data_IF_523011461140
#
_entry.id   IF_523011461140
#
_cell.length_a   1.000
_cell.length_b   1.000
_cell.length_c   1.000
_cell.angle_alpha   90.00
_cell.angle_beta   90.00
_cell.angle_gamma   90.00
#
_symmetry.space_group_name_H-M   'P 1'
#
loop_
_entity.id
_entity.type
_entity.pdbx_description
1 polymer ?
#
# COMPACT_ATOMS: atom_id res chain seq x y z
N UNK A 1 10.09 -8.45 9.29
CA UNK A 1 9.51 -7.87 8.10
C UNK A 1 9.81 -6.65 7.40
N UNK A 2 10.09 -5.87 6.24
CA UNK A 2 10.65 -4.83 5.76
C UNK A 2 9.00 -4.42 5.00
N UNK A 3 8.67 -3.23 5.01
CA UNK A 3 7.60 -2.59 3.64
C UNK A 3 8.64 -1.90 2.69
N UNK A 4 7.74 -2.02 1.56
CA UNK A 4 8.40 -0.94 0.72
C UNK A 4 6.96 -0.24 0.03
N UNK A 5 6.74 1.12 -0.26
CA UNK A 5 6.23 1.74 -0.81
C UNK A 5 6.51 2.47 -2.25
N UNK A 6 5.98 1.86 -3.65
CA UNK A 6 6.53 2.04 -4.67
C UNK A 6 5.64 3.24 -5.12
N UNK A 7 6.17 4.36 -4.84
CA UNK A 7 5.54 5.59 -5.38
C UNK A 7 6.57 6.60 -6.63
N UNK A 8 6.49 5.30 -7.68
CA UNK A 8 7.30 5.88 -9.10
C UNK A 8 6.15 6.26 -9.74
N UNK A 9 6.70 6.67 -11.36
CA UNK A 9 6.04 7.18 -12.45
C UNK A 9 5.75 8.32 -12.50
N UNK A 10 5.27 8.82 -13.88
CA UNK A 10 5.67 10.35 -14.04
C UNK A 10 3.63 10.50 -13.58
N UNK A 11 2.92 9.93 -13.44
CA UNK A 11 1.35 10.53 -13.23
C UNK A 11 1.08 10.79 -14.34
N UNK A 12 1.75 10.59 -15.76
CA UNK A 12 0.96 11.40 -16.84
C UNK A 12 -0.90 11.49 -17.13
N UNK A 13 -1.03 10.50 -17.01
CA UNK A 13 -2.68 10.33 -16.56
C UNK A 13 -3.42 11.23 -16.04
N UNK A 14 -2.98 11.85 -15.13
CA UNK A 14 -3.37 13.42 -14.03
C UNK A 14 -2.82 14.29 -14.86
N UNK A 15 -1.95 14.83 -15.46
CA UNK A 15 -1.94 16.02 -16.77
C UNK A 15 -2.93 16.58 -16.22
N UNK A 16 -2.72 18.22 -15.84
CA UNK A 16 -1.81 18.83 -15.81
C UNK A 16 -1.46 18.90 -13.84
N UNK A 17 -2.34 18.32 -13.23
CA UNK A 17 -1.64 18.32 -11.61
C UNK A 17 -0.48 17.62 -11.38
N UNK A 18 0.09 16.66 -12.31
CA UNK A 18 1.64 15.63 -11.95
C UNK A 18 2.62 16.34 -12.75
N UNK A 19 2.64 17.79 -13.11
CA UNK A 19 3.77 18.44 -14.03
C UNK A 19 4.72 18.72 -13.29
N UNK A 20 4.13 19.16 -11.83
CA UNK A 20 5.21 19.43 -10.85
C UNK A 20 5.30 18.76 -9.64
N UNK A 21 4.56 17.83 -9.56
CA UNK A 21 4.52 16.90 -7.92
C UNK A 21 4.46 15.28 -8.41
N UNK A 22 4.32 14.79 -7.77
CA UNK A 22 4.37 12.99 -7.80
C UNK A 22 2.66 12.76 -7.36
N UNK A 23 1.85 12.03 -8.41
CA UNK A 23 0.72 11.24 -7.84
C UNK A 23 0.20 11.35 -6.52
N UNK A 24 1.27 10.72 -5.79
CA UNK A 24 0.85 10.11 -4.60
C UNK A 24 1.45 11.79 -3.47
N UNK A 25 1.53 12.72 -3.79
CA UNK A 25 1.90 13.97 -2.66
C UNK A 25 0.22 14.80 -3.46
N UNK A 26 -0.75 14.13 -4.03
CA UNK A 26 -1.92 14.46 -4.25
C UNK A 26 -2.95 14.45 -3.31
N UNK A 27 -3.70 14.89 -2.60
CA UNK A 27 -4.64 15.21 -1.70
C UNK A 27 -5.83 14.33 -1.70
N UNK A 28 -5.86 13.38 -1.03
CA UNK A 28 -7.13 12.34 -0.49
C UNK A 28 -8.04 13.18 0.04
N UNK A 29 -8.69 13.94 0.03
CA UNK A 29 -9.58 14.57 1.26
C UNK A 29 -8.65 15.74 2.28
N UNK A 30 -8.57 15.05 3.54
CA UNK A 30 -7.43 15.99 4.35
C UNK A 30 -6.33 15.52 4.38
N UNK A 31 -5.48 14.91 3.85
CA UNK A 31 -3.80 14.21 3.60
C UNK A 31 -3.56 13.97 2.45
N UNK A 32 -1.94 13.72 2.23
CA UNK A 32 -1.24 13.64 1.26
C UNK A 32 -1.73 12.24 0.43
N UNK A 33 -2.14 11.84 -0.18
CA UNK A 33 -1.99 10.52 -0.73
C UNK A 33 -1.52 8.82 -0.39
N UNK A 34 -0.01 9.37 -0.19
CA UNK A 34 1.01 8.71 0.09
C UNK A 34 0.73 7.70 2.09
N UNK A 35 -0.11 8.91 2.85
CA UNK A 35 -0.50 8.43 3.99
C UNK A 35 -1.57 7.00 3.94
N UNK A 36 -2.11 6.87 3.03
CA UNK A 36 -3.40 5.62 2.55
C UNK A 36 -2.37 4.36 2.59
N UNK A 37 -1.39 3.64 1.71
CA UNK A 37 -0.41 2.97 1.34
C UNK A 37 0.21 2.76 2.68
N UNK A 38 0.77 3.89 2.78
CA UNK A 38 1.77 4.01 4.26
C UNK A 38 1.19 3.42 5.23
N UNK A 39 -0.23 3.78 5.85
CA UNK A 39 -1.24 3.20 6.58
C UNK A 39 -1.48 1.88 6.79
N UNK A 40 -1.77 1.22 5.13
CA UNK A 40 -1.84 -0.51 5.34
C UNK A 40 -0.59 -1.08 5.62
N UNK A 41 0.94 -0.53 5.71
CA UNK A 41 2.21 -1.42 5.83
C UNK A 41 2.07 -1.45 7.46
N UNK A 42 1.55 -0.27 8.23
CA UNK A 42 1.50 -0.03 9.60
C UNK A 42 0.81 -0.97 10.53
N UNK A 43 -0.71 -0.65 9.89
CA UNK A 43 -1.07 -1.15 10.38
C UNK A 43 -1.01 -3.52 10.38
N UNK A 44 0.14 -3.49 9.42
CA UNK A 44 0.53 -4.87 9.12
C UNK A 44 1.31 -5.10 10.37
N UNK A 45 1.76 -3.65 11.30
CA UNK A 45 2.70 -4.10 12.42
C UNK A 45 4.25 -3.82 11.81
N UNK A 46 4.49 -3.20 10.54
CA UNK A 46 5.69 -2.81 9.26
C UNK A 46 6.17 -1.75 10.13
N UNK A 47 7.33 -1.74 10.55
CA UNK A 47 8.06 0.13 10.85
C UNK A 47 9.32 0.08 10.24
N UNK A 48 9.98 -0.39 9.76
CA UNK A 48 11.00 -0.29 8.65
C UNK A 48 10.60 -0.17 6.93
N UNK A 49 10.87 0.85 6.77
CA UNK A 49 9.80 1.20 5.42
C UNK A 49 10.67 2.58 4.52
N UNK A 50 10.88 1.18 2.91
CA UNK A 50 11.40 1.92 1.89
C UNK A 50 10.59 2.65 0.96
N UNK A 51 10.51 3.98 0.92
CA UNK A 51 10.00 4.83 0.02
C UNK A 51 10.71 4.96 -1.67
N UNK A 52 10.36 4.69 -2.58
CA UNK A 52 11.20 4.27 -3.94
C UNK A 52 10.15 5.34 -4.05
N UNK A 53 10.67 6.38 -5.57
CA UNK A 53 10.01 7.13 -6.19
C UNK A 53 10.96 7.51 -7.00
N UNK A 54 10.78 8.31 -8.34
CA UNK A 54 11.53 9.16 -8.92
C UNK A 54 12.40 10.06 -8.55
N UNK A 55 13.57 10.44 -9.08
CA UNK A 55 14.99 11.02 -8.61
C UNK A 55 13.93 12.77 -8.56
N UNK A 56 12.92 13.00 -8.99
CA UNK A 56 12.52 14.39 -8.92
C UNK A 56 11.60 14.42 -7.85
N UNK A 57 10.90 13.56 -7.48
CA UNK A 57 9.97 13.32 -5.90
C UNK A 57 10.25 13.14 -4.81
N UNK A 58 11.82 12.48 -5.23
CA UNK A 58 11.97 11.80 -3.36
C UNK A 58 12.71 12.90 -2.82
N UNK A 59 13.41 13.87 -3.22
CA UNK A 59 12.95 14.95 -2.18
C UNK A 59 11.77 15.61 -1.09
N UNK A 60 10.69 15.38 -2.23
CA UNK A 60 9.54 16.10 -1.83
C UNK A 60 9.12 15.24 -0.64
N UNK A 61 9.21 13.66 -0.96
CA UNK A 61 8.82 12.65 0.01
C UNK A 61 9.52 13.07 1.37
N UNK A 62 10.90 13.11 1.49
CA UNK A 62 11.57 13.08 2.38
C UNK A 62 11.36 14.56 3.05
N UNK A 63 11.16 15.70 2.19
CA UNK A 63 10.52 16.81 2.90
C UNK A 63 9.21 16.59 3.57
N UNK A 64 8.25 15.96 3.32
CA UNK A 64 6.84 15.83 3.89
C UNK A 64 7.01 14.63 5.45
N UNK A 65 7.73 13.84 4.97
CA UNK A 65 7.71 12.44 5.59
C UNK A 65 8.73 12.18 6.66
N UNK A 66 9.70 13.51 6.42
CA UNK A 66 11.19 13.18 7.05
C UNK A 66 12.28 11.79 7.53
N UNK A 67 12.45 11.23 8.69
CA UNK A 67 12.47 9.90 8.79
C UNK A 67 11.88 9.26 9.25
N UNK A 68 10.16 9.70 9.60
CA UNK A 68 9.19 8.82 10.06
C UNK A 68 9.18 8.69 11.74
N UNK A 69 9.86 9.43 12.59
CA UNK A 69 10.20 9.14 13.60
C UNK A 69 8.67 9.74 14.37
N UNK A 70 7.98 10.66 14.07
CA UNK A 70 6.80 11.35 14.21
C UNK A 70 5.65 10.62 14.25
N UNK A 71 5.82 9.16 13.15
CA UNK A 71 4.81 8.06 12.97
C UNK A 71 5.34 6.74 14.02
N UNK A 72 6.22 7.21 14.65
CA UNK A 72 6.72 5.54 15.10
C UNK A 72 7.36 4.82 14.43
N UNK A 73 8.07 5.17 12.97
CA UNK A 73 8.56 4.18 11.91
C UNK A 73 9.95 4.60 11.80
N UNK A 74 10.37 3.95 11.00
CA UNK A 74 11.93 4.28 10.36
C UNK A 74 11.96 4.20 8.39
N UNK A 75 11.37 5.55 8.00
CA UNK A 75 11.58 5.91 7.07
C UNK A 75 12.81 5.74 6.26
N UNK A 76 12.91 5.07 5.01
CA UNK A 76 14.37 5.34 4.10
C UNK A 76 13.85 5.77 2.81
N UNK A 77 14.90 6.00 1.87
CA UNK A 77 14.46 6.31 0.58
C UNK A 77 15.14 6.07 -0.36
N UNK A 78 14.62 5.64 -1.80
CA UNK A 78 15.71 4.85 -3.00
C UNK A 78 14.99 5.58 -4.29
N UNK A 79 15.88 5.62 -5.24
CA UNK A 79 15.31 6.38 -6.47
C UNK A 79 15.11 5.29 -7.14
N UNK A 80 13.82 5.33 -8.05
CA UNK A 80 13.89 4.25 -9.45
C UNK A 80 14.00 5.35 -10.48
N UNK A 81 15.24 5.32 -11.25
CA UNK A 81 15.20 6.00 -12.37
C UNK A 81 14.67 5.84 -13.50
N UNK A 82 13.83 4.83 -13.96
CA UNK A 82 13.23 4.70 -15.09
C UNK A 82 12.17 3.56 -14.48
N UNK A 83 10.65 3.81 -14.82
CA UNK A 83 9.62 2.97 -14.47
C UNK A 83 9.42 1.44 -15.16
N UNK A 84 11.08 0.83 -14.64
CA UNK A 84 10.99 -0.95 -15.42
C UNK A 84 10.47 -1.81 -14.96
N UNK A 85 9.17 -1.41 -14.39
CA UNK A 85 8.25 -2.50 -14.08
C UNK A 85 8.00 -2.42 -12.10
N UNK A 86 7.09 -2.98 -11.72
CA UNK A 86 7.02 -2.81 -10.61
C UNK A 86 7.48 -4.03 -9.47
N UNK A 87 8.20 -4.95 -10.25
CA UNK A 87 9.01 -5.71 -9.42
C UNK A 87 10.12 -5.82 -9.19
N UNK A 88 10.88 -4.20 -9.77
CA UNK A 88 11.87 -3.72 -10.40
C UNK A 88 12.10 -3.22 -8.51
N UNK A 89 11.37 -2.91 -7.79
CA UNK A 89 11.72 -2.28 -6.34
C UNK A 89 12.44 -3.66 -5.53
N UNK A 90 11.96 -4.37 -5.91
CA UNK A 90 12.55 -5.73 -4.60
C UNK A 90 14.37 -5.59 -4.83
N UNK A 91 14.90 -5.43 -6.75
CA UNK A 91 15.69 -5.23 -6.90
C UNK A 91 16.70 -4.18 -6.22
N UNK A 92 16.04 -2.72 -6.16
CA UNK A 92 16.23 -1.53 -5.69
C UNK A 92 16.85 -1.38 -4.65
N UNK A 93 15.44 -2.21 -3.99
CA UNK A 93 15.31 -2.45 -2.42
C UNK A 93 16.33 -3.66 -1.50
N UNK A 94 16.75 -4.43 -2.66
CA UNK A 94 17.55 -6.03 -1.99
C UNK A 94 18.66 -5.64 -0.84
N UNK A 95 19.34 -4.29 -0.54
CA UNK A 95 20.11 -3.62 0.43
C UNK A 95 19.38 -3.28 1.82
N UNK A 96 18.26 -3.00 1.59
CA UNK A 96 17.45 -2.84 2.83
C UNK A 96 16.24 -3.97 2.96
N UNK A 97 15.80 -4.88 2.27
CA UNK A 97 15.27 -6.02 2.49
C UNK A 97 16.37 -7.07 3.34
N UNK A 98 17.29 -7.16 2.76
CA UNK A 98 18.12 -8.11 3.71
C UNK A 98 17.64 -9.48 3.65
N UNK A 99 18.05 -10.02 4.40
CA UNK A 99 17.31 -11.33 4.84
C UNK A 99 16.17 -11.44 5.28
N UNK A 100 15.41 -10.25 5.34
CA UNK A 100 13.93 -10.37 5.76
C UNK A 100 12.89 -10.64 4.86
N UNK A 101 11.66 -10.67 5.13
CA UNK A 101 10.45 -10.73 4.50
C UNK A 101 10.02 -9.23 4.00
N UNK A 102 9.46 -9.21 2.89
CA UNK A 102 8.98 -7.73 2.40
C UNK A 102 7.17 -7.87 1.96
N UNK A 103 7.05 -6.48 2.62
CA UNK A 103 5.68 -6.27 1.89
C UNK A 103 5.80 -4.81 1.13
N UNK A 104 5.12 -4.86 -0.46
CA UNK A 104 4.93 -4.00 -0.79
C UNK A 104 3.70 -3.49 -1.10
N UNK A 105 3.16 -2.08 -1.28
CA UNK A 105 2.12 -1.43 -1.66
C UNK A 105 2.59 -0.53 -2.44
N UNK A 106 1.34 -0.46 -3.67
CA UNK A 106 1.49 0.94 -4.78
C UNK A 106 0.95 2.12 -3.75
N UNK A 107 1.50 3.19 -4.25
CA UNK A 107 2.01 4.46 -3.24
C UNK A 107 0.38 5.03 -3.90
N UNK A 108 -0.39 4.85 -4.50
CA UNK A 108 -1.54 4.83 -5.06
C UNK A 108 -2.97 4.55 -4.56
N UNK A 109 -2.97 3.57 -3.82
CA UNK A 109 -3.46 2.09 -3.67
C UNK A 109 -4.43 2.65 -2.20
N UNK A 110 -5.70 2.82 -1.90
CA UNK A 110 -6.67 3.03 -1.09
C UNK A 110 -7.18 1.11 -0.41
N UNK A 111 -6.79 1.18 1.31
CA UNK A 111 -7.44 -0.30 1.53
C UNK A 111 -8.27 0.01 2.72
N UNK A 112 -9.15 0.11 2.79
CA UNK A 112 -10.06 0.27 4.62
C UNK A 112 -11.33 -1.16 3.89
N UNK A 113 -11.72 -1.17 5.20
CA UNK A 113 -12.97 -2.15 5.73
C UNK A 113 -12.32 -2.97 7.01
N UNK A 114 -13.38 -3.22 7.53
CA UNK A 114 -13.57 -4.18 8.83
C UNK A 114 -13.13 -5.54 8.81
N UNK A 115 -11.71 -5.75 9.79
CA UNK A 115 -10.81 -7.23 9.53
C UNK A 115 -10.12 -6.98 8.72
N UNK A 116 -9.60 -6.03 7.95
CA UNK A 116 -8.54 -5.29 7.34
C UNK A 116 -6.95 -5.75 7.95
N UNK A 117 -7.07 -5.46 9.14
CA UNK A 117 -5.79 -5.84 9.99
C UNK A 117 -5.78 -7.28 10.08
N UNK A 118 -6.56 -7.65 10.60
CA UNK A 118 -6.19 -9.35 11.11
C UNK A 118 -6.04 -10.37 9.48
N UNK A 119 -6.01 -9.72 8.31
CA UNK A 119 -5.88 -9.97 6.99
C UNK A 119 -4.40 -9.78 6.68
N UNK A 120 -3.87 -8.58 7.16
CA UNK A 120 -2.60 -8.00 7.21
C UNK A 120 -1.82 -8.96 7.98
N UNK A 121 -2.05 -9.33 9.03
CA UNK A 121 -1.08 -9.44 9.97
C UNK A 121 -1.02 -11.26 9.39
N UNK A 122 -1.92 -11.62 9.07
CA UNK A 122 -2.25 -13.20 8.59
C UNK A 122 -0.92 -13.35 7.54
N UNK A 123 -1.10 -11.97 6.09
CA UNK A 123 0.13 -12.58 5.43
C UNK A 123 1.14 -12.35 5.57
N UNK A 124 1.46 -11.14 6.83
CA UNK A 124 2.65 -11.31 7.12
C UNK A 124 3.50 -12.19 7.95
N UNK A 125 2.77 -12.91 8.88
CA UNK A 125 2.90 -14.29 9.22
C UNK A 125 3.09 -15.53 8.44
N UNK A 126 2.16 -15.62 7.10
CA UNK A 126 2.32 -16.28 5.76
C UNK A 126 3.88 -16.20 5.17
N UNK A 127 4.12 -15.09 4.91
CA UNK A 127 5.68 -14.91 4.42
C UNK A 127 6.88 -14.87 5.81
N UNK A 128 6.85 -15.00 6.92
CA UNK A 128 7.73 -14.55 7.82
C UNK A 128 8.22 -16.49 7.92
N UNK A 129 6.44 -17.07 8.34
CA UNK A 129 7.00 -19.13 8.09
C UNK A 129 7.17 -19.21 6.85
N UNK A 130 7.70 -18.83 6.22
CA UNK A 130 7.85 -19.51 4.51
C UNK A 130 6.98 -19.60 3.78
N UNK A 131 6.08 -19.98 3.96
CA UNK A 131 4.66 -20.07 2.94
C UNK A 131 4.56 -19.76 1.62
N UNK A 132 6.07 -18.50 1.47
CA UNK A 132 5.54 -17.86 -0.36
C UNK A 132 5.07 -16.51 0.14
N UNK A 133 4.03 -16.54 -0.82
CA UNK A 133 3.41 -14.92 -1.19
C UNK A 133 2.18 -14.98 -0.92
N UNK A 134 1.50 -13.70 -0.44
CA UNK A 134 0.23 -13.72 -0.11
C UNK A 134 -0.23 -12.33 -0.99
N UNK A 135 -1.00 -12.38 -1.70
CA UNK A 135 -1.67 -11.09 -2.48
C UNK A 135 -2.92 -11.14 -2.57
N UNK A 136 -3.78 -9.92 -2.67
CA UNK A 136 -5.22 -9.49 -2.34
C UNK A 136 -5.72 -9.58 -3.38
N UNK A 137 -6.89 -10.46 -4.04
CA UNK A 137 -7.80 -10.29 -5.14
C UNK A 137 -8.87 -9.11 -4.55
N UNK A 138 -9.31 -8.60 -5.63
CA UNK A 138 -11.03 -8.07 -5.34
C UNK A 138 -11.86 -8.23 -7.00
N UNK A 139 -12.89 -7.80 -6.64
CA UNK A 139 -13.46 -8.04 -8.11
C UNK A 139 -13.88 -6.54 -8.35
N UNK A 140 -13.63 -6.28 -9.72
CA UNK A 140 -13.72 -5.62 -10.82
C UNK A 140 -14.64 -6.07 -12.12
N UNK A 141 -15.16 -4.30 -12.34
CA UNK A 141 -16.23 -4.94 -13.42
C UNK A 141 -15.55 -4.76 -15.34
N UNK A 142 -14.62 -3.83 -15.05
CA UNK A 142 -13.50 -3.64 -16.06
C UNK A 142 -12.03 -4.69 -15.90
N UNK A 143 -11.76 -5.87 -15.94
CA UNK A 143 -10.45 -6.83 -15.08
C UNK A 143 -9.80 -6.74 -16.36
N UNK A 144 -9.80 -6.22 -17.54
CA UNK A 144 -8.93 -6.25 -18.85
C UNK A 144 -7.66 -5.03 -18.48
N UNK A 145 -7.72 -4.37 -17.27
CA UNK A 145 -6.72 -3.12 -17.08
C UNK A 145 -5.87 -3.81 -16.31
N UNK A 146 -6.09 -4.88 -15.30
CA UNK A 146 -5.25 -5.67 -14.14
C UNK A 146 -4.80 -7.06 -14.64
N UNK A 147 -3.66 -7.38 -13.39
CA UNK A 147 -3.51 -8.86 -13.30
C UNK A 147 -5.00 -9.76 -12.71
N UNK A 148 -5.07 -10.22 -13.55
CA UNK A 148 -6.30 -11.49 -13.22
C UNK A 148 -6.23 -12.56 -12.64
N UNK A 149 -6.63 -12.80 -11.80
CA UNK A 149 -6.64 -14.60 -11.26
C UNK A 149 -7.94 -15.34 -11.33
N UNK A 150 -7.24 -16.50 -11.67
CA UNK A 150 -8.25 -17.40 -12.28
C UNK A 150 -8.14 -18.64 -10.75
N UNK A 151 -9.42 -18.79 -11.12
CA UNK A 151 -9.91 -20.04 -9.83
C UNK A 151 -10.55 -21.42 -10.42
N UNK A 152 -9.93 -22.44 -10.04
CA UNK A 152 -11.01 -23.59 -9.96
C UNK A 152 -11.99 -23.59 -9.07
N UNK A 153 -12.40 -24.86 -9.37
CA UNK A 153 -14.17 -25.30 -8.14
C UNK A 153 -13.82 -24.88 -6.90
N UNK A 154 -12.74 -25.18 -6.46
CA UNK A 154 -12.40 -25.14 -4.55
C UNK A 154 -11.58 -23.81 -4.22
N UNK A 155 -11.93 -22.73 -5.08
CA UNK A 155 -11.25 -21.55 -4.49
C UNK A 155 -9.94 -21.14 -4.59
N UNK A 156 -9.30 -22.66 -5.02
CA UNK A 156 -7.74 -22.17 -5.28
C UNK A 156 -7.44 -21.75 -6.78
N UNK A 157 -6.15 -20.91 -6.65
CA UNK A 157 -6.21 -20.15 -7.46
C UNK A 157 -5.18 -20.63 -8.93
N UNK A 158 -5.47 -21.00 -9.84
CA UNK A 158 -4.85 -21.99 -11.09
C UNK A 158 -4.23 -20.95 -11.97
N UNK A 159 -4.38 -19.47 -12.42
CA UNK A 159 -3.37 -18.87 -13.33
C UNK A 159 -3.34 -17.50 -12.72
N UNK A 160 -2.53 -16.89 -13.51
CA UNK A 160 -2.64 -15.25 -13.14
C UNK A 160 -2.26 -14.81 -14.37
N UNK A 161 -2.81 -13.56 -15.00
CA UNK A 161 -3.00 -12.75 -16.31
C UNK A 161 -2.33 -11.65 -16.20
N UNK A 162 -1.37 -10.84 -16.64
CA UNK A 162 -1.76 -9.60 -16.91
C UNK A 162 -2.20 -9.11 -17.80
N UNK A 163 -3.37 -8.08 -17.81
CA UNK A 163 -4.31 -7.05 -18.98
C UNK A 163 -4.57 -8.47 -20.04
N UNK A 164 -5.04 -9.13 -19.58
CA UNK A 164 -5.65 -10.33 -20.39
C UNK A 164 -6.56 -9.62 -21.46
N UNK A 165 -6.63 -9.93 -22.66
CA UNK A 165 -7.76 -9.32 -23.89
C UNK A 165 -8.95 -10.17 -23.54
N UNK A 166 -8.86 -11.07 -23.06
CA UNK A 166 -9.96 -12.26 -22.96
C UNK A 166 -9.91 -12.71 -20.97
N UNK A 167 -10.59 -11.64 -20.30
CA UNK A 167 -10.33 -12.30 -18.79
C UNK A 167 -11.10 -13.27 -18.36
N UNK A 168 -10.33 -14.40 -17.72
CA UNK A 168 -10.58 -15.57 -17.10
C UNK A 168 -11.59 -15.30 -15.93
N UNK A 169 -11.64 -14.36 -15.29
CA UNK A 169 -12.52 -14.24 -14.31
C UNK A 169 -12.69 -12.13 -14.10
N UNK A 170 -13.39 -12.20 -13.24
CA UNK A 170 -13.38 -10.48 -12.57
C UNK A 170 -12.36 -10.39 -11.35
N UNK A 171 -11.65 -11.19 -10.51
CA UNK A 171 -10.90 -10.84 -9.94
C UNK A 171 -9.43 -10.62 -10.06
N UNK A 172 -9.29 -9.02 -9.69
CA UNK A 172 -7.61 -8.63 -10.02
C UNK A 172 -6.86 -9.06 -8.77
N UNK A 173 -5.58 -8.91 -9.11
CA UNK A 173 -4.65 -8.17 -8.28
C UNK A 173 -4.33 -7.10 -7.80
N UNK A 174 -4.76 -6.76 -6.49
CA UNK A 174 -4.66 -5.46 -6.08
C UNK A 174 -3.02 -4.91 -5.74
N UNK A 175 -2.78 -3.87 -5.39
CA UNK A 175 -1.39 -3.21 -5.39
C UNK A 175 -1.24 -3.24 -4.04
N UNK A 176 -1.45 -4.49 -3.55
CA UNK A 176 -0.95 -5.20 -1.99
C UNK A 176 -0.31 -6.34 -1.97
N UNK A 177 1.31 -6.67 -1.72
CA UNK A 177 1.93 -7.88 -1.74
C UNK A 177 2.45 -8.13 -0.43
N UNK A 178 2.70 -9.42 -0.05
CA UNK A 178 3.46 -9.86 0.68
C UNK A 178 4.31 -11.43 0.23
N UNK A 179 5.89 -11.00 0.46
CA UNK A 179 6.45 -12.36 -0.12
C UNK A 179 7.45 -12.48 1.13
N UNK A 180 7.70 -13.78 1.28
CA UNK A 180 9.01 -14.42 1.98
C UNK A 180 10.50 -13.69 0.94
N UNK A 181 11.17 -14.02 1.78
CA UNK A 181 12.64 -13.36 1.06
C UNK A 181 13.15 -13.95 -0.30
N UNK A 182 13.01 -15.16 -0.84
CA UNK A 182 13.04 -15.25 -2.33
C UNK A 182 12.54 -14.25 -3.38
N UNK A 183 11.99 -13.40 -3.34
CA UNK A 183 11.18 -12.34 -3.74
C UNK A 183 12.36 -11.28 -4.83
N UNK A 184 13.82 -11.35 -3.98
CA UNK A 184 14.64 -10.84 -4.62
C UNK A 184 15.20 -11.82 -5.80
N UNK A 185 15.06 -12.77 -5.25
CA UNK A 185 16.06 -13.76 -6.42
C UNK A 185 15.32 -14.29 -7.43
N UNK A 186 13.98 -13.90 -7.10
CA UNK A 186 13.19 -14.01 -8.27
C UNK A 186 12.71 -13.25 -9.18
N UNK A 187 13.21 -11.75 -8.45
CA UNK A 187 12.64 -10.29 -9.49
C UNK A 187 14.32 -10.12 -10.26
N UNK A 188 15.36 -10.65 -9.54
CA UNK A 188 16.58 -10.46 -10.51
C UNK A 188 16.65 -11.39 -11.91
N UNK A 189 15.85 -12.62 -11.44
CA UNK A 189 15.90 -13.63 -12.94
C UNK A 189 14.77 -13.19 -13.71
N UNK A 190 13.73 -12.03 -13.34
CA UNK A 190 13.07 -12.15 -14.37
C UNK A 190 12.95 -11.23 -15.83
N UNK A 191 12.49 -11.65 -16.20
CA UNK A 191 12.74 -11.26 -18.17
C UNK A 191 11.79 -10.00 -18.46
N UNK A 192 12.32 -8.84 -18.78
CA UNK A 192 11.19 -7.85 -19.20
C UNK A 192 10.44 -8.49 -19.92
N UNK A 193 8.74 -7.75 -20.17
CA UNK A 193 7.73 -8.11 -20.70
C UNK A 193 7.61 -7.86 -22.21
N UNK A 194 6.93 -8.16 -23.57
CA UNK A 194 7.05 -7.25 -24.23
C UNK A 194 6.62 -5.76 -23.87
N UNK A 195 6.21 -5.24 -23.35
CA UNK A 195 6.31 -3.93 -22.88
C UNK A 195 7.51 -3.13 -22.29
N UNK A 196 8.45 -4.25 -22.13
CA UNK A 196 9.93 -3.98 -21.80
C UNK A 196 9.73 -3.59 -19.94
N UNK A 197 9.02 -4.17 -18.99
CA UNK A 197 8.86 -4.18 -17.84
C UNK A 197 8.82 -5.24 -16.88
N UNK A 198 9.82 -5.29 -15.78
CA UNK A 198 9.63 -6.43 -15.07
C UNK A 198 8.38 -6.53 -14.32
N UNK A 199 7.57 -7.68 -14.91
CA UNK A 199 5.91 -7.69 -14.47
C UNK A 199 5.66 -8.22 -13.02
N UNK A 200 4.69 -7.44 -12.19
CA UNK A 200 4.80 -8.10 -10.82
C UNK A 200 3.87 -9.50 -10.85
N UNK A 201 2.97 -9.55 -12.20
CA UNK A 201 2.23 -10.57 -12.67
C UNK A 201 3.20 -12.03 -12.62
N UNK A 202 4.08 -11.54 -13.25
CA UNK A 202 5.29 -12.80 -13.59
C UNK A 202 6.19 -13.11 -12.67
N UNK A 203 6.17 -12.24 -11.53
CA UNK A 203 6.71 -12.87 -10.27
C UNK A 203 5.89 -13.63 -9.11
N UNK A 204 4.51 -13.11 -9.50
CA UNK A 204 3.49 -14.21 -8.81
C UNK A 204 3.07 -15.38 -9.07
N UNK A 205 3.22 -15.68 -10.42
CA UNK A 205 3.40 -16.68 -11.03
C UNK A 205 4.42 -17.85 -11.27
N UNK A 206 5.76 -17.36 -10.85
CA UNK A 206 6.28 -18.03 -10.19
C UNK A 206 5.81 -18.81 -8.66
N UNK A 207 5.40 -18.11 -8.13
CA UNK A 207 4.91 -18.23 -6.44
C UNK A 207 3.43 -19.07 -6.93
N UNK A 208 3.05 -19.15 -8.27
CA UNK A 208 2.05 -20.07 -7.87
C UNK A 208 2.32 -21.52 -8.65
N UNK A 209 3.24 -21.39 -9.69
CA UNK A 209 3.83 -22.34 -9.94
C UNK A 209 4.62 -23.34 -9.09
N UNK A 210 5.38 -22.44 -8.07
CA UNK A 210 5.72 -23.34 -7.00
C UNK A 210 4.62 -24.07 -6.30
N UNK A 211 3.50 -23.41 -6.00
CA UNK A 211 2.31 -23.61 -5.07
C UNK A 211 2.37 -22.67 -4.32
N UNK A 212 3.09 -22.09 -3.81
CA UNK A 212 3.49 -20.86 -2.79
C UNK A 212 3.09 -19.72 -2.75
N UNK A 213 1.54 -19.46 -3.62
CA UNK A 213 0.68 -18.44 -4.07
C UNK A 213 -0.04 -18.67 -2.79
N UNK A 214 -0.78 -17.59 -2.20
CA UNK A 214 -1.78 -17.54 -1.39
C UNK A 214 -2.56 -16.02 -1.78
N UNK A 215 -3.84 -16.59 -1.66
CA UNK A 215 -4.65 -15.43 -2.81
C UNK A 215 -5.76 -15.23 -1.42
N UNK A 216 -5.87 -13.85 -1.16
CA UNK A 216 -6.86 -13.40 -0.08
C UNK A 216 -7.73 -12.60 -0.60
N UNK A 217 -8.98 -13.24 -0.79
CA UNK A 217 -10.13 -12.11 -1.46
C UNK A 217 -10.68 -10.95 -0.56
N UNK A 218 -10.57 -10.02 -0.94
CA UNK A 218 -11.49 -8.49 -0.35
C UNK A 218 -12.43 -8.71 -0.81
N UNK A 219 -14.02 -9.62 0.17
CA UNK A 219 -14.98 -9.68 -0.17
C UNK A 219 -15.94 -8.03 -0.12
N UNK A 220 -17.36 -8.51 0.61
CA UNK A 220 -18.30 -7.41 0.77
C UNK A 220 -17.81 -7.03 2.24
N UNK A 221 -17.67 -5.29 2.21
CA UNK A 221 -17.25 -4.73 3.51
C UNK A 221 -15.61 -4.36 3.32
N UNK A 222 -15.31 -4.60 2.33
CA UNK A 222 -14.00 -3.75 2.05
C UNK A 222 -14.13 -3.20 0.83
N UNK A 223 -12.91 -1.96 0.69
CA UNK A 223 -12.97 -1.03 -0.68
C UNK A 223 -11.31 -0.71 -0.86
N UNK A 224 -11.10 -0.95 -2.53
CA UNK A 224 -10.45 -0.78 -3.11
C UNK A 224 -10.47 0.40 -3.89
N UNK A 225 -9.51 1.32 -3.89
CA UNK A 225 -9.44 2.55 -4.70
C UNK A 225 -7.85 2.55 -5.20
N UNK A 226 -7.88 2.09 -6.96
CA UNK A 226 -6.51 2.73 -7.39
C UNK A 226 -7.37 4.12 -7.98
N UNK A 227 -6.06 5.38 -7.82
CA UNK A 227 -6.42 6.39 -7.34
C UNK A 227 -5.74 6.91 -9.21
N UNK A 228 -6.07 5.82 -10.15
CA UNK A 228 -5.34 6.18 -11.47
C UNK A 228 -5.62 7.21 -12.54
N UNK A 229 -6.75 7.95 -12.23
CA UNK A 229 -7.23 8.61 -13.22
C UNK A 229 -8.72 10.44 -12.42
N UNK A 230 -8.48 10.93 -12.73
CA UNK A 230 -9.07 12.19 -12.33
C UNK A 230 -10.53 12.23 -11.99
N UNK A 231 -11.24 10.86 -12.42
CA UNK A 231 -12.46 10.35 -11.93
C UNK A 231 -12.56 9.98 -10.93
N UNK A 232 -11.46 8.64 -10.49
CA UNK A 232 -10.98 8.09 -9.72
C UNK A 232 -10.70 8.46 -8.35
N UNK A 233 -9.34 10.02 -8.78
CA UNK A 233 -9.11 10.43 -7.62
C UNK A 233 -10.26 11.20 -6.86
N UNK A 234 -11.63 11.74 -7.46
CA UNK A 234 -12.33 12.18 -6.94
C UNK A 234 -12.92 11.37 -5.93
N UNK A 235 -13.42 10.47 -6.76
CA UNK A 235 -13.90 9.26 -6.14
C UNK A 235 -13.64 9.10 -4.89
N UNK A 236 -12.03 8.85 -4.84
CA UNK A 236 -11.28 8.20 -3.89
C UNK A 236 -11.73 9.17 -2.41
N UNK A 237 -11.62 11.02 -2.86
CA UNK A 237 -11.56 11.94 -2.07
C UNK A 237 -13.02 12.26 -1.62
N UNK A 238 -13.89 11.71 -2.22
CA UNK A 238 -15.50 11.67 -1.78
C UNK A 238 -16.05 10.73 -0.77
N UNK A 239 -15.27 9.07 -1.63
CA UNK A 239 -15.34 8.34 -0.19
C UNK A 239 -14.71 8.01 0.99
N UNK A 240 -13.67 8.63 1.32
CA UNK A 240 -13.02 8.94 2.72
C UNK A 240 -13.44 10.11 3.43
N UNK A 241 -13.95 10.96 2.59
CA UNK A 241 -14.65 12.13 3.17
C UNK A 241 -15.67 11.73 3.80
N UNK A 242 -16.72 11.11 3.03
CA UNK A 242 -18.06 10.35 3.31
C UNK A 242 -17.92 9.72 4.50
N UNK A 243 -16.90 8.91 4.77
CA UNK A 243 -16.81 7.50 5.60
C UNK A 243 -16.22 8.33 7.20
N UNK A 244 -15.23 9.11 6.69
CA UNK A 244 -14.67 9.64 8.14
C UNK A 244 -15.62 10.79 8.58
N UNK A 245 -17.07 11.26 8.21
CA UNK A 245 -17.48 12.35 8.52
C UNK A 245 -18.77 10.87 9.01
N UNK A 246 -19.12 9.84 8.70
CA UNK A 246 -20.44 9.30 9.09
C UNK A 246 -20.05 8.31 10.57
N UNK A 247 -18.50 7.78 9.97
CA UNK A 247 -18.00 6.67 11.17
C UNK A 247 -17.39 7.78 12.10
N UNK A 248 -17.17 9.03 11.92
CA UNK A 248 -16.62 9.97 12.80
C UNK A 248 -14.80 9.62 13.40
N UNK A 249 -14.04 8.83 12.75
CA UNK A 249 -12.86 7.91 12.31
C UNK A 249 -12.20 8.43 10.89
N UNK A 250 -10.93 9.15 11.75
CA UNK A 250 -10.08 9.16 10.03
C UNK A 250 -9.72 7.26 9.56
N UNK A 251 -9.28 7.74 8.20
CA UNK A 251 -8.90 6.54 7.19
C UNK A 251 -7.16 6.93 7.37
N UNK A 252 -7.15 5.55 7.57
CA UNK A 252 -5.05 6.44 7.31
C UNK A 252 -4.46 7.58 8.24
N UNK A 253 -4.84 8.01 9.20
CA UNK A 253 -4.15 8.63 10.06
C UNK A 253 -3.31 7.90 11.08
N UNK A 254 -2.14 8.36 10.67
CA UNK A 254 -0.71 7.90 10.82
C UNK A 254 -0.20 7.70 12.46
N UNK A 255 -0.44 8.93 12.65
CA UNK A 255 -0.09 9.27 13.86
C UNK A 255 -1.16 8.36 15.50
N UNK A 256 -2.70 8.26 15.02
CA UNK A 256 -3.47 7.43 16.04
C UNK A 256 -2.59 6.04 15.73
N UNK A 257 -2.63 5.59 14.75
CA UNK A 257 -1.83 3.75 14.22
C UNK A 257 -0.72 4.14 15.17
N UNK A 258 0.04 5.04 15.01
CA UNK A 258 1.14 5.15 15.80
C UNK A 258 0.89 4.63 17.06
N UNK A 259 0.46 5.82 17.75
CA UNK A 259 0.42 5.98 19.31
C UNK A 259 -0.67 4.75 19.96
N UNK A 260 -2.05 4.22 19.32
CA UNK A 260 -2.70 2.96 19.63
C UNK A 260 -1.59 1.85 19.42
N UNK A 261 -0.85 1.89 19.33
CA UNK A 261 -0.02 0.54 18.74
C UNK A 261 0.86 0.81 19.83
N UNK A 262 1.23 2.09 20.60
CA UNK A 262 2.21 2.48 21.47
C UNK A 262 3.44 2.31 20.91
N UNK A 263 3.61 3.41 19.33
CA UNK A 263 5.37 3.35 18.64
C UNK A 263 5.15 4.61 19.22
N UNK A 264 4.80 5.29 19.49
CA UNK A 264 4.63 6.83 20.08
C UNK A 264 4.01 6.96 21.50
N UNK A 265 4.96 8.22 21.99
CA UNK A 265 4.30 8.13 23.53
C UNK A 265 3.36 9.23 23.54
N UNK A 266 2.14 9.84 24.70
CA UNK A 266 1.30 11.19 24.62
C UNK A 266 1.82 12.27 24.07
N UNK A 267 3.23 12.16 24.79
CA UNK A 267 4.27 13.62 24.85
C UNK A 267 4.57 14.11 23.16
N UNK A 268 4.72 13.03 22.04
CA UNK A 268 4.93 13.16 21.25
C UNK A 268 3.97 13.82 20.27
N UNK A 269 3.08 13.16 20.45
CA UNK A 269 1.89 12.97 19.84
C UNK A 269 1.25 14.42 20.20
N UNK A 270 1.49 15.06 21.50
CA UNK A 270 1.31 16.46 21.62
C UNK A 270 1.60 17.16 20.83
N UNK A 271 3.24 16.86 20.94
CA UNK A 271 3.94 18.05 19.99
C UNK A 271 3.49 18.13 18.75
N UNK A 272 3.34 16.92 17.76
CA UNK A 272 2.27 16.90 16.49
C UNK A 272 1.23 17.96 16.61
N UNK A 273 0.27 17.57 17.46
CA UNK A 273 -0.96 18.58 17.64
C UNK A 273 -0.61 19.74 17.93
N UNK A 274 0.44 20.60 18.39
CA UNK A 274 0.81 21.74 18.73
C UNK A 274 0.73 22.63 17.37
N UNK A 275 1.44 21.88 16.24
CA UNK A 275 1.13 22.05 15.52
C UNK A 275 0.30 22.43 14.41
N UNK A 276 -1.23 21.41 14.29
CA UNK A 276 -1.80 21.18 13.76
C UNK A 276 -3.11 21.31 14.52
N UNK A 277 -3.01 22.04 15.60
CA UNK A 277 -3.87 22.23 16.72
C UNK A 277 -5.11 23.47 16.43
N UNK A 278 -5.00 24.05 15.00
CA UNK A 278 -5.81 25.05 14.04
C UNK A 278 -6.88 24.69 13.31
N UNK A 279 -6.58 23.34 13.00
CA UNK A 279 -6.94 22.42 11.46
C UNK A 279 -8.25 21.49 12.59
N UNK A 280 -8.68 20.66 11.62
CA UNK A 280 -9.39 19.93 11.69
C UNK A 280 -8.63 18.59 12.20
N UNK A 281 -7.82 18.12 12.23
CA UNK A 281 -6.85 16.86 11.31
C UNK A 281 -6.15 17.05 12.90
N UNK A 282 -5.58 17.84 13.44
CA UNK A 282 -5.68 18.09 14.86
C UNK A 282 -5.96 18.50 15.77
N UNK A 283 -7.33 18.71 15.76
CA UNK A 283 -8.36 18.49 16.67
C UNK A 283 -9.07 17.21 16.56
N UNK A 284 -8.99 15.94 15.85
CA UNK A 284 -9.11 14.85 15.78
C UNK A 284 -8.15 14.16 16.39
N UNK A 285 -6.58 14.19 16.57
CA UNK A 285 -5.62 13.91 17.33
C UNK A 285 -5.71 14.02 18.79
N UNK A 286 -5.60 15.27 19.15
CA UNK A 286 -6.58 15.65 20.78
C UNK A 286 -8.02 14.80 21.17
N UNK A 287 -8.82 14.35 20.55
CA UNK A 287 -9.71 13.29 20.62
C UNK A 287 -9.56 12.12 21.10
N UNK A 288 -8.46 11.82 20.09
CA UNK A 288 -7.45 10.73 20.26
C UNK A 288 -6.91 10.28 21.66
N UNK A 289 -6.01 11.42 21.83
CA UNK A 289 -5.12 11.52 23.25
C UNK A 289 -5.80 11.67 24.59
N UNK A 290 -7.17 11.98 24.33
CA UNK A 290 -8.51 11.96 25.24
C UNK A 290 -9.14 11.07 26.02
N UNK A 291 -8.65 10.04 24.48
CA UNK A 291 -9.75 8.49 24.23
C UNK A 291 -11.38 8.31 24.14
N UNK A 292 -11.32 9.28 23.43
CA UNK A 292 -12.85 9.96 23.07
C UNK A 292 -13.23 8.73 21.97
N UNK A 293 -12.05 7.84 21.26
CA UNK A 293 -11.93 6.85 20.58
C UNK A 293 -12.28 5.63 20.89
N UNK A 294 -11.62 5.62 22.01
CA UNK A 294 -11.24 4.26 22.44
C UNK A 294 -12.27 3.55 22.83
N UNK A 295 -12.61 2.43 21.72
CA UNK A 295 -14.23 1.50 22.47
C UNK A 295 -13.70 0.83 23.66
N UNK A 296 -14.63 0.97 24.24
CA UNK A 296 -15.02 0.54 25.43
C UNK A 296 -16.23 -1.38 24.70
N UNK A 297 -14.62 -2.11 24.17
CA UNK A 297 -14.80 -3.73 24.01
C UNK A 297 -15.32 -3.95 25.66
N UNK A 298 -16.66 -4.44 25.22
CA UNK A 298 -17.80 -5.08 26.13
C UNK A 298 -17.59 -6.34 26.00
#
# INVERSE_FOLDING_TARGET
>A
MKGIILAGGYGTRLYPLTKVTSKQLLPIFDKPMIYYPMSVLMNAGIRDILIISTPQDTPRFESLLGDGHQFGVNLTYAVQPSPDGLAQAFIIGEDFIGDDCVAMVLGDNIFTGHGLNKRLKAAVENAQNGKGATVFGYYVDDPEHFGIVEFDKNGKAISIEEKPEHPKSNYCVTGLYFYDNRVVEFAKNLKPSDRGELEITDLNRIYLEDGSLNVELLGQGFTWLDTGTNESLVDATNFVKTVEQHQHRKIACLEEIAYLNGWISKEELMEVYEVMKKNQYGQYLKDVMDGKYQEHLF
#
